data_IF_529745477973
#
_entry.id   IF_529745477973
#
_cell.length_a   1.000
_cell.length_b   1.000
_cell.length_c   1.000
_cell.angle_alpha   90.00
_cell.angle_beta   90.00
_cell.angle_gamma   90.00
#
_symmetry.space_group_name_H-M   'P 1'
#
loop_
_entity.id
_entity.type
_entity.pdbx_description
1 polymer ?
#
# COMPACT_ATOMS: atom_id res chain seq x y z
N UNK A 1 44.76 32.30 -60.87
CA UNK A 1 43.52 32.84 -60.14
C UNK A 1 43.30 31.39 -59.21
N UNK A 2 43.38 31.58 -57.46
CA UNK A 2 42.84 30.62 -57.45
C UNK A 2 40.93 30.52 -56.92
N UNK A 3 39.97 29.85 -57.18
CA UNK A 3 38.92 29.92 -57.51
C UNK A 3 39.02 28.78 -56.89
N UNK A 4 38.09 29.14 -55.37
CA UNK A 4 37.35 28.09 -54.55
C UNK A 4 35.42 28.44 -54.61
N UNK A 5 35.40 27.04 -54.18
CA UNK A 5 33.80 26.63 -54.57
C UNK A 5 32.96 25.92 -53.63
N UNK A 6 32.07 25.71 -53.36
CA UNK A 6 31.46 25.24 -52.18
C UNK A 6 31.30 23.91 -52.92
N UNK A 7 31.57 23.02 -52.09
CA UNK A 7 31.54 21.41 -52.14
C UNK A 7 31.21 21.22 -50.75
N UNK A 8 29.91 19.87 -51.17
CA UNK A 8 29.14 19.30 -50.10
C UNK A 8 29.76 17.73 -49.74
N UNK A 9 30.10 17.01 -48.63
CA UNK A 9 30.42 15.70 -48.72
C UNK A 9 29.04 15.15 -48.13
N UNK A 10 28.69 14.09 -49.17
CA UNK A 10 27.35 13.16 -48.88
C UNK A 10 27.80 12.21 -47.35
N UNK A 11 28.77 12.00 -47.17
CA UNK A 11 29.48 11.54 -45.64
C UNK A 11 28.69 12.57 -44.34
N UNK A 12 29.25 13.66 -44.57
CA UNK A 12 28.89 14.76 -43.24
C UNK A 12 27.22 14.82 -43.20
N UNK A 13 26.01 14.65 -43.61
CA UNK A 13 24.64 15.38 -44.17
C UNK A 13 24.06 13.62 -44.18
N UNK A 14 24.43 12.45 -44.71
CA UNK A 14 23.70 11.26 -44.55
C UNK A 14 23.76 10.51 -43.39
N UNK A 15 22.92 10.14 -43.03
CA UNK A 15 23.28 8.68 -42.38
C UNK A 15 23.93 7.51 -42.41
N UNK A 16 24.98 7.13 -41.87
CA UNK A 16 25.47 6.00 -42.38
C UNK A 16 24.63 4.73 -42.01
N UNK A 17 24.01 4.36 -41.31
CA UNK A 17 23.60 3.16 -41.03
C UNK A 17 21.98 3.74 -40.45
N UNK A 18 20.99 2.91 -41.63
CA UNK A 18 19.43 2.75 -41.03
C UNK A 18 19.19 2.97 -40.08
N UNK A 19 19.49 2.64 -38.99
CA UNK A 19 18.95 2.79 -37.38
C UNK A 19 19.69 4.13 -36.88
N UNK A 20 20.36 4.97 -37.27
CA UNK A 20 21.06 6.14 -37.29
C UNK A 20 20.11 7.33 -37.63
N UNK A 21 19.86 8.44 -36.89
CA UNK A 21 19.27 10.12 -36.78
C UNK A 21 19.87 10.47 -38.23
N UNK A 22 19.27 10.98 -39.10
CA UNK A 22 19.45 12.10 -39.87
C UNK A 22 20.69 12.98 -39.28
N UNK A 23 21.67 13.41 -39.97
CA UNK A 23 22.26 14.88 -39.17
C UNK A 23 21.62 15.78 -39.72
N UNK A 24 21.27 17.06 -38.94
CA UNK A 24 20.43 18.03 -39.32
C UNK A 24 21.23 19.50 -39.13
N UNK A 25 21.72 20.03 -39.85
CA UNK A 25 22.74 21.17 -39.76
C UNK A 25 21.74 22.39 -39.46
N UNK A 26 21.88 23.26 -39.03
CA UNK A 26 21.37 24.61 -38.54
C UNK A 26 21.93 25.69 -38.57
N UNK A 27 21.74 26.62 -39.30
CA UNK A 27 22.45 28.01 -39.80
C UNK A 27 21.31 28.89 -38.73
N UNK A 28 21.42 29.94 -37.86
CA UNK A 28 20.93 30.53 -37.05
C UNK A 28 20.83 32.25 -37.18
N UNK A 29 21.47 32.56 -38.81
CA UNK A 29 21.23 33.88 -39.15
C UNK A 29 20.11 33.87 -39.17
N UNK A 30 19.65 35.49 -38.79
CA UNK A 30 18.42 36.11 -38.40
C UNK A 30 17.86 36.15 -39.98
N UNK A 31 18.90 36.84 -40.77
CA UNK A 31 17.92 37.00 -42.04
C UNK A 31 17.20 35.66 -43.02
N UNK A 32 18.17 34.29 -42.82
CA UNK A 32 17.28 33.26 -42.62
C UNK A 32 16.28 32.88 -42.48
N UNK A 33 15.91 33.42 -41.19
CA UNK A 33 14.98 32.74 -40.39
C UNK A 33 13.82 34.12 -40.06
N UNK A 34 13.51 35.25 -41.28
CA UNK A 34 12.21 35.79 -41.19
C UNK A 34 11.03 35.86 -40.63
N UNK A 35 10.34 36.73 -39.89
CA UNK A 35 9.33 36.84 -39.30
C UNK A 35 9.39 35.77 -37.76
N UNK A 36 9.94 36.08 -36.96
CA UNK A 36 10.17 35.60 -35.39
C UNK A 36 9.10 35.78 -35.03
N UNK A 37 8.89 37.18 -34.74
CA UNK A 37 7.60 37.46 -33.62
C UNK A 37 6.42 37.20 -34.22
N UNK A 38 6.28 36.67 -35.24
CA UNK A 38 4.83 36.39 -35.93
C UNK A 38 4.70 34.99 -36.09
N UNK A 39 5.96 33.89 -35.84
CA UNK A 39 5.90 32.61 -36.17
C UNK A 39 6.11 32.09 -34.30
N UNK A 40 6.19 33.37 -33.53
CA UNK A 40 6.28 32.52 -31.56
C UNK A 40 4.67 33.42 -31.68
N UNK A 41 4.23 34.39 -32.13
CA UNK A 41 2.77 34.73 -32.05
C UNK A 41 1.65 33.27 -32.29
N UNK A 42 1.86 32.97 -33.63
CA UNK A 42 0.75 31.42 -33.80
C UNK A 42 1.44 30.37 -32.82
N UNK A 43 2.89 30.32 -32.50
CA UNK A 43 2.95 29.25 -31.88
C UNK A 43 1.99 29.61 -30.44
N UNK A 44 2.78 30.64 -29.51
CA UNK A 44 2.01 30.61 -28.21
C UNK A 44 0.17 30.74 -28.19
N UNK A 45 -0.48 30.93 -29.39
CA UNK A 45 -1.54 30.95 -29.75
C UNK A 45 -2.18 29.68 -29.85
N UNK A 46 -1.17 28.99 -30.69
CA UNK A 46 -1.52 26.88 -30.54
C UNK A 46 -1.69 26.60 -29.11
N UNK A 47 -0.50 27.03 -28.81
CA UNK A 47 -0.38 26.41 -27.10
C UNK A 47 -1.43 26.64 -25.95
N UNK A 48 -1.89 28.17 -26.12
CA UNK A 48 -2.83 28.62 -25.48
C UNK A 48 -4.35 27.86 -25.88
N UNK A 49 -4.55 27.61 -27.01
CA UNK A 49 -5.61 26.64 -27.72
C UNK A 49 -5.63 25.28 -26.78
N UNK A 50 -4.20 25.23 -27.10
CA UNK A 50 -4.28 23.55 -26.65
C UNK A 50 -4.11 23.28 -25.29
N UNK A 51 -3.78 24.23 -24.25
CA UNK A 51 -3.89 24.31 -22.43
C UNK A 51 -5.38 24.56 -22.90
N UNK A 52 -6.21 24.80 -23.27
CA UNK A 52 -7.49 25.16 -23.06
C UNK A 52 -8.37 23.61 -24.00
N UNK A 53 -7.84 23.31 -24.63
CA UNK A 53 -8.55 21.89 -25.19
C UNK A 53 -8.30 20.65 -24.51
N UNK A 54 -6.93 21.30 -23.63
CA UNK A 54 -6.95 19.59 -22.88
C UNK A 54 -7.06 19.98 -21.38
N UNK A 55 -7.57 21.26 -20.95
CA UNK A 55 -8.16 21.98 -19.54
C UNK A 55 -9.19 20.70 -19.51
N UNK A 56 -9.05 19.57 -18.98
CA UNK A 56 -9.95 18.46 -18.15
C UNK A 56 -9.56 18.86 -16.94
N UNK A 57 -10.30 19.27 -16.27
CA UNK A 57 -9.57 19.35 -15.01
C UNK A 57 -10.13 18.47 -13.26
N UNK A 58 -11.64 17.76 -13.70
CA UNK A 58 -12.29 16.92 -13.31
C UNK A 58 -11.34 15.07 -13.64
N UNK A 59 -10.74 14.76 -12.42
CA UNK A 59 -10.10 13.59 -12.58
C UNK A 59 -11.01 12.23 -12.25
N UNK A 60 -11.74 12.42 -11.49
CA UNK A 60 -12.77 11.69 -10.63
C UNK A 60 -13.31 11.77 -9.25
N UNK A 61 -14.52 11.45 -8.17
CA UNK A 61 -15.69 11.80 -7.32
C UNK A 61 -14.46 10.46 -6.48
N UNK A 62 -14.51 11.08 -5.28
CA UNK A 62 -14.25 10.49 -4.02
C UNK A 62 -15.70 9.48 -3.43
N UNK A 63 -16.26 8.43 -4.06
CA UNK A 63 -17.61 8.21 -3.43
C UNK A 63 -17.44 7.20 -1.82
N UNK A 64 -18.84 7.25 -1.75
CA UNK A 64 -19.00 6.39 -0.07
C UNK A 64 -19.34 7.03 0.17
N UNK A 65 -20.19 8.27 0.84
CA UNK A 65 -20.76 8.62 1.99
C UNK A 65 -21.83 8.57 1.49
N UNK A 66 -23.54 8.27 2.55
CA UNK A 66 -24.53 8.31 2.20
C UNK A 66 -25.11 9.55 2.13
N UNK A 67 -24.49 10.96 2.92
CA UNK A 67 -24.81 12.08 3.56
C UNK A 67 -23.55 13.21 2.76
N UNK A 68 -24.31 14.55 2.77
CA UNK A 68 -22.84 15.50 2.71
C UNK A 68 -21.47 15.09 3.81
N UNK A 69 -20.64 15.57 3.18
CA UNK A 69 -19.07 15.56 3.94
C UNK A 69 -18.95 16.72 4.52
N UNK A 70 -18.74 16.41 6.06
CA UNK A 70 -18.66 17.41 6.66
C UNK A 70 -17.08 18.09 6.90
N UNK A 71 -16.12 16.98 6.74
CA UNK A 71 -14.29 17.26 7.45
C UNK A 71 -13.46 16.55 5.86
N UNK A 72 -12.61 16.72 6.09
CA UNK A 72 -11.93 16.75 5.23
C UNK A 72 -10.31 16.58 6.03
N UNK A 73 -9.69 15.53 6.32
CA UNK A 73 -8.58 15.32 6.74
C UNK A 73 -7.05 14.67 5.70
N UNK A 74 -5.95 15.52 5.58
CA UNK A 74 -4.97 14.71 5.09
C UNK A 74 -4.05 14.13 6.35
N UNK A 75 -3.57 13.38 5.88
CA UNK A 75 -2.15 13.27 6.55
C UNK A 75 -0.86 13.41 6.60
N UNK A 76 0.13 14.37 7.51
CA UNK A 76 0.62 15.01 7.03
C UNK A 76 2.36 14.48 6.81
N UNK A 77 2.48 13.11 6.98
CA UNK A 77 3.43 12.68 6.48
C UNK A 77 3.49 11.66 5.06
N UNK A 78 1.69 11.10 4.66
CA UNK A 78 1.91 10.53 3.50
C UNK A 78 0.42 11.13 2.66
N UNK A 79 0.92 11.17 1.78
CA UNK A 79 0.21 11.61 0.74
C UNK A 79 -1.28 11.14 -0.15
N UNK A 80 -0.54 9.66 -0.11
CA UNK A 80 -2.33 8.65 -0.23
C UNK A 80 -3.24 8.42 0.69
N UNK A 81 -3.18 9.13 1.94
CA UNK A 81 -3.82 8.92 2.87
C UNK A 81 -4.75 10.03 3.50
N UNK A 82 -6.09 10.27 3.05
CA UNK A 82 -6.77 10.92 2.90
C UNK A 82 -8.32 10.27 4.11
N UNK A 83 -8.93 10.90 4.84
CA UNK A 83 -9.75 10.99 5.47
C UNK A 83 -10.73 11.35 5.27
N UNK A 84 -12.32 11.12 4.95
CA UNK A 84 -13.58 11.83 4.82
C UNK A 84 -14.28 11.43 6.01
N UNK A 85 -15.24 12.67 6.57
CA UNK A 85 -16.36 12.32 7.63
C UNK A 85 -17.82 13.01 7.13
N UNK A 86 -18.59 12.09 7.22
CA UNK A 86 -20.18 12.43 6.65
C UNK A 86 -21.03 12.98 8.11
N UNK A 87 -22.19 14.00 7.31
CA UNK A 87 -23.19 14.26 8.43
C UNK A 87 -23.50 13.08 9.40
N UNK A 88 -23.79 11.58 9.01
CA UNK A 88 -23.93 10.61 9.19
C UNK A 88 -23.22 10.01 10.79
N UNK A 89 -21.96 10.69 10.99
CA UNK A 89 -21.15 10.50 11.35
C UNK A 89 -20.27 9.01 10.99
N UNK A 90 -20.24 8.90 9.81
CA UNK A 90 -19.55 7.81 8.98
C UNK A 90 -17.99 8.34 8.75
N UNK A 91 -17.12 7.78 9.36
CA UNK A 91 -15.30 8.25 8.65
C UNK A 91 -15.07 7.01 7.64
N UNK A 92 -14.50 7.68 6.40
CA UNK A 92 -14.24 6.42 5.53
C UNK A 92 -12.87 6.91 5.15
N UNK A 93 -12.12 5.98 5.16
CA UNK A 93 -11.06 5.95 4.84
C UNK A 93 -10.70 5.76 3.22
N UNK A 94 -10.08 5.99 2.40
CA UNK A 94 -9.41 6.05 0.91
C UNK A 94 -9.70 4.53 0.06
N UNK A 95 -9.87 3.68 -0.48
CA UNK A 95 -9.84 2.71 -1.24
C UNK A 95 -8.53 2.46 -1.16
N UNK A 96 -7.39 3.09 -2.06
CA UNK A 96 -6.13 3.00 -1.85
C UNK A 96 -5.05 2.38 -0.42
N UNK A 97 -5.37 2.56 0.51
CA UNK A 97 -5.27 2.67 1.70
C UNK A 97 -5.90 1.53 2.42
N UNK A 98 -7.49 1.29 2.07
CA UNK A 98 -8.09 -0.03 2.71
C UNK A 98 -7.35 -0.81 1.78
N UNK A 99 -6.86 -1.05 0.38
CA UNK A 99 -6.35 -2.21 0.05
C UNK A 99 -5.03 -2.49 0.71
N UNK A 100 -4.30 -1.49 1.19
CA UNK A 100 -3.34 -1.73 1.02
C UNK A 100 -3.20 -2.23 2.57
N UNK A 101 -4.11 -2.35 3.88
CA UNK A 101 -3.98 -2.29 5.37
C UNK A 101 -4.63 -4.05 5.09
N UNK A 102 -6.05 -4.32 3.85
CA UNK A 102 -6.37 -5.70 4.11
C UNK A 102 -5.39 -6.24 3.16
N UNK A 103 -4.54 -6.15 2.05
CA UNK A 103 -3.18 -6.78 1.36
C UNK A 103 -2.14 -6.82 2.97
N UNK A 104 -1.90 -6.30 3.87
CA UNK A 104 -0.92 -6.48 5.11
C UNK A 104 -1.62 -7.72 5.97
N UNK A 105 -3.05 -7.51 6.44
CA UNK A 105 -4.10 -8.13 7.17
C UNK A 105 -3.46 -9.53 6.41
N UNK A 106 -4.40 -9.66 5.43
CA UNK A 106 -3.87 -10.96 4.65
C UNK A 106 -2.66 -11.83 4.63
N UNK A 107 -1.45 -10.73 4.33
CA UNK A 107 0.32 -11.93 4.79
C UNK A 107 0.11 -11.82 6.22
N UNK A 108 -0.28 -11.16 7.24
CA UNK A 108 -0.21 -11.74 8.35
C UNK A 108 -0.71 -12.80 9.03
N UNK A 109 -2.12 -13.06 8.43
CA UNK A 109 -2.99 -14.51 8.37
C UNK A 109 -2.22 -15.41 7.63
N UNK A 110 -1.91 -15.15 6.10
CA UNK A 110 -0.66 -16.40 5.35
C UNK A 110 0.34 -16.68 6.14
N UNK A 111 1.06 -15.81 6.53
CA UNK A 111 1.98 -16.28 7.49
C UNK A 111 1.93 -16.29 9.27
N UNK A 112 0.56 -16.53 9.90
CA UNK A 112 0.79 -16.71 11.30
C UNK A 112 0.97 -18.06 11.57
N UNK A 113 1.74 -18.82 10.93
CA UNK A 113 1.97 -19.60 11.48
C UNK A 113 3.60 -20.15 11.58
N UNK A 114 4.48 -19.09 10.84
CA UNK A 114 6.14 -19.05 10.95
C UNK A 114 5.98 -17.66 12.47
N UNK A 115 7.56 -19.04 12.54
CA UNK A 115 7.92 -18.90 14.67
C UNK A 115 7.85 -17.18 14.61
N UNK A 116 8.63 -16.84 14.11
CA UNK A 116 8.54 -15.06 13.96
C UNK A 116 7.67 -14.03 13.61
N UNK A 117 7.13 -13.99 12.94
CA UNK A 117 5.77 -13.62 12.76
C UNK A 117 4.67 -13.83 14.05
N UNK A 118 4.78 -15.24 14.20
CA UNK A 118 3.85 -15.41 15.44
C UNK A 118 4.38 -15.41 16.95
N UNK A 119 5.83 -14.83 17.15
CA UNK A 119 6.34 -14.60 18.27
C UNK A 119 5.81 -12.99 18.53
N UNK A 120 6.30 -12.71 17.24
CA UNK A 120 5.85 -10.95 17.29
C UNK A 120 4.64 -10.83 17.72
N UNK A 121 3.42 -11.50 16.85
CA UNK A 121 2.02 -10.99 16.67
C UNK A 121 1.18 -11.02 18.24
N UNK A 122 2.04 -12.41 19.06
CA UNK A 122 1.47 -12.70 20.94
C UNK A 122 2.57 -11.95 21.54
N UNK A 123 3.34 -11.59 21.20
CA UNK A 123 4.08 -10.39 22.63
C UNK A 123 3.51 -9.39 22.70
N UNK A 124 3.01 -9.42 24.06
CA UNK A 124 2.21 -8.39 24.98
C UNK A 124 3.26 -7.93 26.08
N UNK A 125 3.17 -6.54 26.24
CA UNK A 125 4.12 -6.05 27.03
C UNK A 125 3.33 -6.04 28.15
N UNK A 126 3.20 -6.95 29.79
CA UNK A 126 2.33 -7.00 30.85
C UNK A 126 2.77 -6.47 32.09
N UNK A 127 2.23 -6.36 32.90
CA UNK A 127 2.73 -5.57 34.23
C UNK A 127 3.46 -7.06 35.20
N UNK A 128 4.44 -6.53 35.99
CA UNK A 128 4.94 -8.16 36.27
C UNK A 128 4.58 -8.57 37.09
N UNK A 129 3.40 -8.32 38.07
CA UNK A 129 2.50 -8.68 39.17
C UNK A 129 1.68 -9.65 38.10
N UNK A 130 0.96 -9.03 37.07
CA UNK A 130 0.13 -10.04 36.37
C UNK A 130 0.82 -11.42 35.26
N UNK A 131 2.09 -10.96 34.97
CA UNK A 131 2.99 -11.65 34.41
C UNK A 131 3.24 -13.11 35.54
N UNK A 132 3.52 -12.94 36.93
CA UNK A 132 3.89 -14.09 38.01
C UNK A 132 2.50 -14.58 38.06
N UNK A 133 1.53 -13.71 38.45
CA UNK A 133 0.01 -14.40 38.65
C UNK A 133 -0.31 -15.66 37.23
N UNK A 134 -0.36 -15.15 36.59
CA UNK A 134 -0.19 -16.07 34.97
C UNK A 134 0.49 -17.29 34.91
N UNK A 135 1.57 -17.15 35.51
CA UNK A 135 2.70 -17.92 35.58
C UNK A 135 2.36 -19.10 36.42
N UNK A 136 2.03 -18.93 37.56
CA UNK A 136 1.59 -19.45 38.66
C UNK A 136 0.20 -20.18 38.19
N UNK A 137 -0.67 -19.36 37.75
CA UNK A 137 -1.94 -20.31 37.31
C UNK A 137 -1.19 -21.80 36.46
N UNK A 138 -0.88 -21.13 35.42
CA UNK A 138 -0.77 -21.69 34.38
C UNK A 138 0.33 -22.94 34.89
N UNK A 139 1.44 -22.92 36.15
CA UNK A 139 1.79 -24.17 36.51
C UNK A 139 1.10 -25.08 36.83
N UNK A 140 0.00 -24.22 38.25
CA UNK A 140 -0.92 -25.20 38.84
C UNK A 140 -1.60 -26.51 37.87
N UNK A 141 -2.25 -25.62 37.04
CA UNK A 141 -2.90 -26.16 35.48
C UNK A 141 -1.93 -27.39 34.91
N UNK A 142 -0.82 -26.90 34.67
CA UNK A 142 0.35 -27.88 34.25
C UNK A 142 0.18 -29.29 35.22
N UNK A 143 0.71 -28.74 36.92
CA UNK A 143 0.49 -30.07 37.30
C UNK A 143 -0.43 -30.66 37.68
N UNK A 144 -1.66 -30.30 37.61
CA UNK A 144 -3.28 -30.98 37.84
C UNK A 144 -3.20 -31.65 36.49
N UNK A 145 -2.92 -31.24 35.10
CA UNK A 145 -3.15 -32.02 33.82
C UNK A 145 -2.09 -33.78 34.27
N UNK A 146 -0.69 -33.10 34.80
CA UNK A 146 0.33 -34.52 34.96
C UNK A 146 -0.14 -35.55 35.96
N UNK A 147 -0.60 -34.92 37.12
CA UNK A 147 -1.45 -35.54 38.30
C UNK A 147 -2.19 -36.54 37.22
N UNK A 148 -3.62 -35.72 37.02
CA UNK A 148 -4.63 -36.88 35.82
C UNK A 148 -4.02 -37.64 35.05
N UNK A 149 -2.95 -37.64 34.00
CA UNK A 149 -2.63 -38.28 33.61
C UNK A 149 -1.62 -39.30 33.70
N UNK A 150 -1.10 -39.08 34.99
CA UNK A 150 -0.58 -40.23 35.67
C UNK A 150 -1.59 -40.85 36.41
N UNK A 151 -2.50 -40.75 36.69
CA UNK A 151 -3.21 -41.38 37.31
C UNK A 151 -3.90 -42.26 36.41
N UNK A 152 -4.91 -41.69 35.22
CA UNK A 152 -4.83 -42.69 34.23
C UNK A 152 -3.65 -43.65 33.81
N UNK A 153 -2.54 -43.30 33.39
CA UNK A 153 -1.73 -44.13 32.74
C UNK A 153 -1.74 -45.59 34.00
N UNK A 154 -2.01 -45.19 35.03
CA UNK A 154 -1.35 -46.11 36.35
C UNK A 154 -2.57 -46.89 37.05
N UNK A 155 -3.75 -46.38 36.21
CA UNK A 155 -5.47 -47.23 36.67
C UNK A 155 -5.43 -48.11 35.74
N UNK A 156 -6.80 -48.82 35.99
CA UNK A 156 -7.02 -49.98 35.13
C UNK A 156 -7.58 -49.32 33.42
N UNK A 157 -7.51 -49.11 32.50
CA UNK A 157 -8.31 -48.88 30.97
C UNK A 157 -9.94 -48.93 31.91
N UNK A 158 -10.20 -47.64 31.57
CA UNK A 158 -11.63 -46.92 31.61
C UNK A 158 -11.73 -46.33 33.13
N UNK A 159 -10.77 -46.69 34.09
CA UNK A 159 -11.40 -46.68 35.39
C UNK A 159 -11.12 -44.85 35.51
N UNK A 160 -10.25 -44.19 35.25
CA UNK A 160 -10.62 -42.38 35.09
C UNK A 160 -10.93 -42.12 33.88
N UNK A 161 -12.06 -41.69 33.94
CA UNK A 161 -12.15 -40.71 32.64
C UNK A 161 -11.80 -39.40 32.40
N UNK A 162 -11.54 -38.93 30.88
CA UNK A 162 -11.36 -37.98 30.57
C UNK A 162 -12.42 -36.90 30.22
N UNK A 163 -12.77 -36.04 31.76
CA UNK A 163 -13.99 -35.12 31.19
C UNK A 163 -13.45 -33.75 30.81
N UNK A 164 -13.72 -33.02 29.73
CA UNK A 164 -13.13 -32.19 29.17
C UNK A 164 -13.31 -31.04 30.11
N UNK A 165 -12.64 -29.91 30.27
CA UNK A 165 -12.21 -29.03 31.64
C UNK A 165 -13.72 -28.13 31.38
N UNK A 166 -14.11 -27.99 30.15
CA UNK A 166 -15.85 -27.46 29.88
C UNK A 166 -16.78 -27.79 30.61
N UNK A 167 -17.17 -29.06 30.47
CA UNK A 167 -18.18 -30.17 31.45
C UNK A 167 -17.57 -29.95 32.79
N UNK A 168 -16.76 -30.07 33.58
CA UNK A 168 -16.19 -29.66 34.70
C UNK A 168 -16.82 -28.18 36.01
N UNK A 169 -17.09 -27.42 35.01
CA UNK A 169 -17.80 -26.06 35.54
C UNK A 169 -19.20 -26.26 35.28
N UNK A 170 -19.83 -27.08 34.44
CA UNK A 170 -21.46 -27.18 34.18
C UNK A 170 -21.86 -27.65 35.46
N UNK A 171 -22.61 -27.04 36.10
CA UNK A 171 -24.10 -27.44 37.15
C UNK A 171 -24.94 -28.29 36.51
N UNK A 172 -25.26 -29.46 36.71
CA UNK A 172 -26.67 -29.90 36.29
C UNK A 172 -27.60 -29.63 36.11
N UNK A 173 -28.17 -28.94 35.41
CA UNK A 173 -29.37 -28.36 35.26
C UNK A 173 -30.72 -29.47 36.32
N UNK A 174 -31.15 -28.86 37.03
CA UNK A 174 -32.07 -29.87 37.59
C UNK A 174 -33.73 -29.76 37.35
N UNK A 175 -33.97 -31.09 36.60
CA UNK A 175 -35.42 -31.01 35.63
C UNK A 175 -36.38 -30.27 36.67
#
# INVERSE_FOLDING_TARGET
>A
MKVKVISRNPDEYLRETKLEIHKVQRNYDPALHPFEAAREYTRALNAVKLDKMFAKPFLGNLDGHRDGVSSIAKHPAKLSVLISGAFDGEVRLRPREKAALRYSDALKEKFASHPEVKRIARHRQVPKHIYNAQREIHTIKQKQKKREANRRAHSKPGEVPFIPERQKHVLKETQ
#
